data_IF_745070422011
#
_entry.id   IF_745070422011
#
_cell.length_a   1.000
_cell.length_b   1.000
_cell.length_c   1.000
_cell.angle_alpha   90.00
_cell.angle_beta   90.00
_cell.angle_gamma   90.00
#
_symmetry.space_group_name_H-M   'P 1'
#
loop_
_entity.id
_entity.type
_entity.pdbx_description
1 polymer ?
#
# COMPACT_ATOMS: atom_id res chain seq x y z
N UNK A 1 33.73 -2.45 16.16
CA UNK A 1 32.81 -3.26 15.22
C UNK A 1 31.70 -2.28 14.94
N UNK A 2 31.55 -1.57 13.48
CA UNK A 2 30.82 -0.56 13.50
C UNK A 2 30.14 -1.15 12.41
N UNK A 3 28.84 -1.38 12.75
CA UNK A 3 27.45 -2.28 12.04
C UNK A 3 27.77 -1.49 10.79
N UNK A 4 28.00 -2.28 9.69
CA UNK A 4 27.62 -2.03 7.93
C UNK A 4 26.62 -2.30 7.73
N UNK A 5 25.48 -1.58 7.69
CA UNK A 5 23.87 -1.51 7.76
C UNK A 5 24.20 -2.01 6.20
N UNK A 6 23.49 -2.92 5.89
CA UNK A 6 23.13 -2.90 4.26
C UNK A 6 24.21 -3.34 3.25
N UNK A 7 25.72 -3.79 3.80
CA UNK A 7 26.50 -3.80 2.75
C UNK A 7 27.13 -5.77 2.38
N UNK A 8 26.50 -6.45 1.34
CA UNK A 8 27.03 -7.42 1.32
C UNK A 8 28.07 -7.81 0.58
N UNK A 9 29.46 -7.74 0.97
CA UNK A 9 30.55 -7.95 0.37
C UNK A 9 31.11 -9.29 -0.42
N UNK A 10 30.99 -9.44 -1.71
CA UNK A 10 31.39 -10.89 -2.27
C UNK A 10 33.14 -10.72 -3.16
N UNK A 11 33.93 -11.39 -2.57
CA UNK A 11 35.02 -11.52 -3.50
C UNK A 11 34.60 -11.89 -4.95
N UNK A 12 35.47 -11.37 -5.86
CA UNK A 12 35.64 -12.41 -7.18
C UNK A 12 37.12 -12.89 -7.03
N UNK A 13 37.29 -13.85 -7.91
CA UNK A 13 38.47 -14.90 -7.95
C UNK A 13 39.82 -14.08 -7.81
N UNK A 14 39.75 -12.35 -8.04
CA UNK A 14 40.71 -11.66 -8.20
C UNK A 14 40.87 -11.04 -7.26
N UNK A 15 40.43 -10.88 -5.99
CA UNK A 15 40.37 -10.01 -4.81
C UNK A 15 40.00 -8.64 -4.97
N UNK A 16 38.84 -8.41 -5.51
CA UNK A 16 38.61 -7.00 -5.64
C UNK A 16 37.24 -7.21 -5.15
N UNK A 17 37.16 -6.16 -3.96
CA UNK A 17 35.76 -5.92 -3.54
C UNK A 17 34.34 -5.36 -4.63
N UNK A 18 33.80 -6.17 -4.90
CA UNK A 18 32.24 -5.67 -5.63
C UNK A 18 31.40 -5.37 -4.63
N UNK A 19 30.98 -4.06 -4.61
CA UNK A 19 29.73 -3.43 -3.82
C UNK A 19 28.77 -3.97 -4.38
N UNK A 20 28.03 -4.75 -4.14
CA UNK A 20 27.02 -5.49 -4.27
C UNK A 20 25.81 -4.51 -3.87
N UNK A 21 25.15 -3.80 -4.70
CA UNK A 21 23.90 -2.79 -4.15
C UNK A 21 23.19 -3.81 -3.89
N UNK A 22 22.45 -3.86 -3.02
CA UNK A 22 20.89 -4.52 -2.31
C UNK A 22 20.33 -4.05 -3.24
N UNK A 23 20.10 -5.23 -4.12
CA UNK A 23 18.72 -4.63 -4.57
C UNK A 23 17.54 -4.62 -4.23
N UNK A 24 17.37 -2.86 -4.29
CA UNK A 24 16.18 -2.15 -3.55
C UNK A 24 14.91 -2.60 -3.90
N UNK A 25 14.33 -3.32 -3.11
CA UNK A 25 12.90 -4.36 -3.33
C UNK A 25 12.00 -3.98 -2.52
N UNK A 26 10.66 -3.56 -3.48
CA UNK A 26 9.76 -3.51 -3.04
C UNK A 26 9.39 -4.70 -2.47
N UNK A 27 8.76 -5.20 -1.18
CA UNK A 27 7.89 -6.39 -0.47
C UNK A 27 6.73 -6.25 -0.43
N UNK A 28 5.84 -6.64 -0.47
CA UNK A 28 4.56 -6.87 -0.25
C UNK A 28 4.10 -8.28 -0.19
N UNK A 29 3.68 -7.97 1.31
CA UNK A 29 2.82 -9.13 2.20
C UNK A 29 1.54 -8.99 2.47
N UNK A 30 1.00 -10.26 2.48
CA UNK A 30 -0.76 -10.27 2.45
C UNK A 30 -1.05 -11.10 3.62
N UNK A 31 -1.93 -10.63 4.61
CA UNK A 31 -2.77 -10.75 5.56
C UNK A 31 -4.17 -10.31 5.39
N UNK A 32 -5.14 -12.22 5.19
CA UNK A 32 -6.63 -12.31 5.16
C UNK A 32 -7.60 -12.16 6.50
N UNK A 33 -8.26 -12.19 7.16
CA UNK A 33 -9.59 -12.44 7.38
C UNK A 33 -9.67 -13.67 6.84
N UNK A 34 -10.65 -15.17 7.60
CA UNK A 34 -10.75 -16.24 7.17
C UNK A 34 -12.20 -16.26 6.07
N UNK A 35 -12.81 -15.33 6.58
CA UNK A 35 -14.28 -15.24 5.74
C UNK A 35 -14.19 -14.07 4.61
N UNK A 36 -13.26 -13.52 4.35
CA UNK A 36 -12.87 -12.55 3.16
C UNK A 36 -11.94 -13.56 2.07
N UNK A 37 -13.05 -13.33 0.58
CA UNK A 37 -12.36 -13.95 -0.19
C UNK A 37 -11.14 -13.06 -0.80
N UNK A 38 -9.65 -14.06 -1.05
CA UNK A 38 -8.20 -13.33 -1.52
C UNK A 38 -8.21 -12.43 -2.62
N UNK A 39 -8.08 -11.12 -2.78
CA UNK A 39 -7.90 -10.64 -4.17
C UNK A 39 -6.76 -11.18 -5.24
N UNK A 40 -6.32 -11.11 -5.87
CA UNK A 40 -5.21 -11.50 -6.69
C UNK A 40 -3.78 -10.93 -6.06
N UNK A 41 -3.16 -10.92 -5.57
CA UNK A 41 -1.85 -10.91 -4.98
C UNK A 41 -0.98 -10.39 -5.49
N UNK A 42 -0.68 -11.10 -6.88
CA UNK A 42 -0.30 -10.23 -7.89
C UNK A 42 -0.25 -8.70 -8.38
N UNK A 43 -1.40 -8.98 -9.00
CA UNK A 43 -2.11 -7.02 -9.36
C UNK A 43 -2.45 -6.44 -8.00
N UNK A 44 -2.22 -7.12 -6.97
CA UNK A 44 -2.52 -6.17 -5.71
C UNK A 44 -1.52 -5.62 -5.22
N UNK A 45 -0.10 -6.12 -5.26
CA UNK A 45 1.42 -6.11 -5.41
C UNK A 45 1.71 -5.23 -6.57
N UNK A 46 1.24 -5.48 -8.09
CA UNK A 46 1.67 -4.22 -8.77
C UNK A 46 1.23 -2.85 -8.54
N UNK A 47 0.39 -2.90 -8.37
CA UNK A 47 -1.05 -2.02 -7.60
C UNK A 47 0.24 -1.13 -7.07
N UNK A 48 0.71 -1.26 -5.48
CA UNK A 48 1.37 -0.94 -4.91
C UNK A 48 2.44 -0.32 -5.50
N UNK A 49 3.51 -1.53 -6.17
CA UNK A 49 4.79 -1.28 -6.35
C UNK A 49 4.67 0.06 -7.45
N UNK A 50 3.40 0.36 -8.22
CA UNK A 50 3.10 1.49 -9.36
C UNK A 50 3.12 2.81 -8.19
N UNK A 51 2.58 2.61 -7.60
CA UNK A 51 2.17 3.74 -6.84
C UNK A 51 3.60 4.21 -6.02
N UNK A 52 4.59 3.34 -5.58
CA UNK A 52 5.67 3.68 -4.58
C UNK A 52 6.98 4.30 -5.92
N UNK A 53 6.68 3.40 -7.18
CA UNK A 53 7.84 4.03 -7.81
C UNK A 53 7.56 4.90 -8.74
N UNK A 54 6.10 5.31 -8.86
CA UNK A 54 5.57 6.67 -9.23
C UNK A 54 6.09 7.78 -8.36
N UNK A 55 5.97 7.64 -7.46
CA UNK A 55 6.91 8.48 -6.25
C UNK A 55 8.07 8.59 -6.21
N UNK A 56 9.09 7.62 -6.65
CA UNK A 56 10.77 7.27 -7.05
C UNK A 56 11.55 6.73 -6.05
N UNK A 57 10.35 5.89 -5.07
CA UNK A 57 10.72 5.16 -3.89
C UNK A 57 10.80 4.03 -4.52
N UNK A 58 11.90 3.23 -3.69
CA UNK A 58 13.08 2.12 -4.38
C UNK A 58 12.83 1.03 -3.28
N UNK A 59 12.31 1.18 -2.26
CA UNK A 59 12.87 0.11 -1.40
C UNK A 59 11.20 0.39 -0.46
N UNK A 60 10.92 -0.76 0.28
CA UNK A 60 9.45 -0.86 0.75
C UNK A 60 9.26 -2.00 1.42
N UNK A 61 8.44 -2.02 2.86
CA UNK A 61 8.58 -3.39 3.54
C UNK A 61 6.94 -2.95 4.09
N UNK A 62 5.46 -3.36 2.93
CA UNK A 62 4.50 -2.97 3.25
C UNK A 62 3.40 -4.16 3.67
N UNK A 63 2.69 -4.21 4.57
CA UNK A 63 1.84 -5.35 4.78
C UNK A 63 0.42 -4.85 4.38
N UNK A 64 -0.39 -5.65 4.00
CA UNK A 64 -1.98 -5.30 3.77
C UNK A 64 -2.61 -6.15 3.86
N UNK A 65 -3.27 -5.61 4.75
CA UNK A 65 -4.05 -6.42 5.83
C UNK A 65 -6.07 -6.84 4.75
N UNK A 66 -6.25 -7.81 4.31
CA UNK A 66 -7.87 -7.43 3.79
C UNK A 66 -8.86 -8.11 5.46
N UNK A 67 -9.71 -7.36 5.55
CA UNK A 67 -10.49 -7.68 6.81
C UNK A 67 -11.88 -6.99 6.76
N UNK A 68 -12.55 -7.29 7.84
CA UNK A 68 -13.64 -6.85 8.38
C UNK A 68 -13.68 -5.55 8.38
N UNK A 69 -15.08 -4.68 8.87
CA UNK A 69 -15.99 -3.42 8.62
C UNK A 69 -15.37 -3.13 10.28
N UNK A 70 -15.48 -4.60 11.06
CA UNK A 70 -15.48 -4.12 12.91
C UNK A 70 -14.24 -4.29 12.67
N UNK A 71 -12.91 -4.85 12.07
CA UNK A 71 -11.68 -4.53 12.55
C UNK A 71 -11.11 -3.05 12.54
N UNK A 72 -11.82 -2.60 11.11
CA UNK A 72 -11.30 -1.21 11.15
C UNK A 72 -12.33 -0.63 12.03
N UNK A 73 -13.60 -0.13 12.29
CA UNK A 73 -14.03 0.03 13.38
C UNK A 73 -13.43 0.59 14.46
N UNK A 74 -12.82 -0.86 15.33
CA UNK A 74 -11.88 -1.37 15.99
C UNK A 74 -11.06 -0.34 16.34
N UNK A 75 -9.80 -0.35 15.10
CA UNK A 75 -8.85 0.23 14.80
C UNK A 75 -8.70 1.87 14.75
N UNK A 76 -9.65 2.56 14.18
CA UNK A 76 -10.16 3.38 13.79
C UNK A 76 -10.44 4.19 15.38
N UNK A 77 -11.13 3.16 16.03
CA UNK A 77 -11.57 3.97 17.30
C UNK A 77 -10.37 4.08 18.23
N UNK A 78 -9.64 3.03 18.63
CA UNK A 78 -8.37 2.97 19.00
C UNK A 78 -7.01 3.63 18.89
N UNK A 79 -6.92 4.30 17.35
CA UNK A 79 -5.95 4.88 17.05
C UNK A 79 -6.45 6.31 17.25
N UNK A 80 -7.89 6.94 16.24
CA UNK A 80 -8.02 8.28 16.13
C UNK A 80 -9.67 8.46 16.93
N UNK A 81 -9.62 7.90 17.55
CA UNK A 81 -10.96 8.53 18.64
C UNK A 81 -12.09 8.44 17.71
N UNK A 82 -12.57 7.99 16.49
CA UNK A 82 -13.66 8.02 15.64
C UNK A 82 -14.72 7.03 15.54
N UNK A 83 -15.56 7.23 15.72
CA UNK A 83 -16.44 5.78 15.43
C UNK A 83 -17.01 5.83 14.05
N UNK A 84 -17.22 6.21 12.76
CA UNK A 84 -17.44 6.31 11.69
C UNK A 84 -16.44 5.39 10.93
N UNK A 85 -17.51 4.12 9.67
CA UNK A 85 -16.94 3.88 9.16
C UNK A 85 -16.19 4.01 7.94
N UNK A 86 -14.95 3.52 7.48
CA UNK A 86 -14.14 3.41 6.61
C UNK A 86 -13.65 2.22 6.01
N UNK A 87 -13.55 2.21 4.45
CA UNK A 87 -12.91 1.23 3.63
C UNK A 87 -11.41 0.78 3.81
N UNK A 88 -10.46 1.89 4.05
CA UNK A 88 -9.40 2.11 4.50
C UNK A 88 -8.28 2.77 5.70
N UNK A 89 -7.58 2.28 6.12
CA UNK A 89 -6.32 2.51 7.45
C UNK A 89 -5.22 1.92 6.68
N UNK A 90 -4.52 3.18 6.39
CA UNK A 90 -2.71 3.06 6.32
C UNK A 90 -2.38 3.23 7.76
N UNK A 91 -1.35 2.40 8.17
CA UNK A 91 -0.31 3.10 8.59
C UNK A 91 1.11 3.30 8.50
N UNK A 92 1.69 4.44 8.34
CA UNK A 92 3.43 4.49 7.90
C UNK A 92 3.78 4.29 9.61
N UNK A 93 4.72 3.27 9.21
CA UNK A 93 5.41 2.64 10.84
C UNK A 93 6.89 3.39 10.97
N UNK A 94 7.82 4.19 9.54
CA UNK A 94 8.58 4.87 10.18
C UNK A 94 8.50 6.59 9.82
N UNK A 95 9.39 7.04 9.44
CA UNK A 95 9.50 8.71 9.09
C UNK A 95 9.25 8.60 7.97
N UNK A 96 8.64 10.05 7.56
CA UNK A 96 8.41 9.81 5.90
C UNK A 96 9.54 10.63 5.24
N UNK A 97 10.65 11.19 5.60
CA UNK A 97 11.97 11.28 4.58
C UNK A 97 12.46 10.18 4.54
N UNK A 98 12.27 9.11 5.34
CA UNK A 98 13.07 8.26 4.88
C UNK A 98 13.09 7.26 3.62
N UNK A 99 13.75 7.08 2.33
CA UNK A 99 13.85 6.49 1.36
C UNK A 99 12.74 4.99 1.53
N UNK A 100 13.11 4.34 2.90
CA UNK A 100 12.05 3.21 2.80
C UNK A 100 11.10 3.43 2.80
N UNK A 101 9.99 2.45 2.66
CA UNK A 101 8.54 2.60 2.68
C UNK A 101 7.92 1.53 3.72
N UNK A 102 8.08 2.07 5.04
CA UNK A 102 7.31 0.78 5.84
C UNK A 102 6.23 1.41 6.31
N UNK A 103 5.14 0.02 6.43
CA UNK A 103 3.75 0.48 6.92
C UNK A 103 2.56 -0.87 6.69
N UNK A 104 1.26 -0.37 6.74
CA UNK A 104 0.65 -1.59 6.54
C UNK A 104 -0.53 -0.80 6.25
N UNK A 105 -1.54 -1.50 5.69
CA UNK A 105 -2.75 -1.23 4.86
C UNK A 105 -3.65 -2.38 5.07
N UNK A 106 -5.18 -1.45 6.03
CA UNK A 106 -5.90 -2.12 6.69
C UNK A 106 -7.25 -1.95 5.56
N UNK A 107 -7.19 -2.76 5.07
CA UNK A 107 -8.61 -2.85 3.77
C UNK A 107 -10.19 -3.52 4.05
N UNK A 108 -11.33 -2.50 4.80
CA UNK A 108 -12.56 -3.56 4.80
C UNK A 108 -12.83 -4.25 3.26
N UNK A 109 -13.45 -5.32 2.99
CA UNK A 109 -13.78 -5.61 2.33
C UNK A 109 -15.38 -5.61 2.09
N UNK A 110 -16.17 -5.57 3.08
CA UNK A 110 -17.36 -5.75 2.72
C UNK A 110 -17.70 -3.76 2.40
N UNK A 111 -16.90 -3.03 2.90
CA UNK A 111 -17.05 -1.64 2.88
C UNK A 111 -16.91 -1.58 1.88
N UNK A 112 -15.81 -1.71 1.02
CA UNK A 112 -15.45 -1.27 -0.84
C UNK A 112 -16.27 -2.38 -1.95
N UNK A 113 -16.93 -3.64 -1.29
CA UNK A 113 -18.41 -3.83 -1.51
C UNK A 113 -19.53 -2.69 -2.26
N UNK A 114 -19.74 -2.43 -0.59
CA UNK A 114 -20.95 -1.25 -0.55
C UNK A 114 -20.14 -0.13 -1.32
N UNK A 115 -19.07 0.23 -1.96
CA UNK A 115 -18.84 1.46 -2.32
C UNK A 115 -18.76 1.77 -3.72
N UNK A 116 -18.41 0.13 -4.06
CA UNK A 116 -18.47 -0.41 -5.37
C UNK A 116 -19.80 -0.26 -6.08
N UNK A 117 -21.11 -0.41 -5.08
CA UNK A 117 -22.07 -0.72 -5.87
C UNK A 117 -22.58 0.48 -5.36
N UNK A 118 -22.59 1.71 -4.70
CA UNK A 118 -22.88 3.16 -4.15
C UNK A 118 -22.73 4.03 -5.74
N UNK A 119 -21.15 3.75 -5.91
CA UNK A 119 -20.52 4.46 -6.98
C UNK A 119 -20.55 3.69 -8.39
N UNK A 120 -21.59 2.73 -8.67
CA UNK A 120 -22.27 2.45 -10.09
C UNK A 120 -20.45 1.43 -10.42
N UNK A 121 -19.57 1.53 -9.65
CA UNK A 121 -18.40 0.63 -10.35
C UNK A 121 -18.40 -0.75 -9.77
N UNK A 122 -17.08 -1.72 -11.01
CA UNK A 122 -16.89 -2.89 -10.35
C UNK A 122 -15.93 -2.73 -9.14
N UNK A 123 -16.61 -4.13 -8.93
CA UNK A 123 -15.58 -4.24 -7.37
C UNK A 123 -14.27 -4.57 -7.53
N UNK A 124 -13.64 -4.99 -8.76
CA UNK A 124 -12.28 -5.06 -9.18
C UNK A 124 -11.59 -3.37 -9.48
N UNK A 125 -12.31 -2.43 -9.80
CA UNK A 125 -11.93 -0.87 -9.90
C UNK A 125 -11.83 -0.61 -8.34
N UNK A 126 -13.05 -0.75 -7.61
CA UNK A 126 -12.79 0.01 -6.57
C UNK A 126 -12.10 -0.29 -5.90
N UNK A 127 -11.27 -2.18 -5.57
CA UNK A 127 -11.04 -2.36 -4.94
C UNK A 127 -8.87 -1.30 -5.05
N UNK A 128 -8.69 -1.86 -6.65
CA UNK A 128 -7.79 -1.05 -7.01
C UNK A 128 -7.65 0.29 -6.74
N UNK A 129 -8.38 1.23 -6.75
CA UNK A 129 -8.77 2.54 -6.24
C UNK A 129 -8.46 2.40 -4.91
N UNK A 130 -8.64 1.48 -3.69
CA UNK A 130 -8.88 1.99 -2.33
C UNK A 130 -6.98 1.35 -1.57
N UNK A 131 -6.74 0.46 -2.87
CA UNK A 131 -5.38 -0.18 -2.89
C UNK A 131 -4.46 1.20 -2.91
N UNK A 132 -4.55 1.56 -4.16
CA UNK A 132 -3.62 3.04 -4.30
C UNK A 132 -4.31 4.04 -3.13
N UNK A 133 -5.16 4.50 -3.02
CA UNK A 133 -5.91 5.10 -2.34
C UNK A 133 -4.81 4.91 -0.68
N UNK A 134 -4.92 4.18 -0.03
CA UNK A 134 -4.20 3.70 0.89
C UNK A 134 -2.36 3.58 0.59
N UNK A 135 -2.09 3.50 -0.18
CA UNK A 135 -0.75 3.40 -0.76
C UNK A 135 -0.05 4.64 -0.75
N UNK A 136 -0.84 5.73 -1.23
CA UNK A 136 -0.92 7.08 -1.04
C UNK A 136 -0.51 7.83 -0.03
N UNK A 137 -1.15 7.72 0.96
CA UNK A 137 -1.61 7.47 2.39
C UNK A 137 -0.55 7.21 3.15
N UNK A 138 0.44 6.14 2.53
CA UNK A 138 1.77 5.85 3.46
C UNK A 138 3.09 6.89 2.91
N UNK A 139 2.68 7.77 1.73
CA UNK A 139 3.39 8.51 1.38
C UNK A 139 3.29 9.62 1.38
N UNK A 140 2.31 10.30 2.65
CA UNK A 140 2.17 11.04 3.14
C UNK A 140 1.04 12.68 2.16
N UNK A 141 0.51 11.29 1.59
CA UNK A 141 -1.19 11.52 0.80
C UNK A 141 -2.19 12.78 1.53
N UNK A 142 -3.15 13.48 2.11
CA UNK A 142 -3.65 13.53 2.75
C UNK A 142 -5.01 13.97 1.39
N UNK A 143 -6.53 13.47 2.24
CA UNK A 143 -7.38 13.81 1.76
C UNK A 143 -8.58 14.77 2.99
N UNK A 144 -8.18 15.69 3.37
CA UNK A 144 -8.78 15.89 4.74
C UNK A 144 -9.39 17.25 4.16
N UNK A 145 -9.26 17.74 3.20
CA UNK A 145 -9.72 18.87 2.75
C UNK A 145 -10.36 19.02 0.89
N UNK A 146 -11.11 19.77 0.43
CA UNK A 146 -11.34 19.89 -0.66
C UNK A 146 -9.89 19.76 -1.75
N UNK A 147 -9.19 20.88 -1.71
CA UNK A 147 -8.40 20.81 -2.58
C UNK A 147 -7.35 19.47 -2.62
N UNK A 148 -7.39 18.71 -1.40
CA UNK A 148 -6.40 17.69 -0.99
C UNK A 148 -6.99 16.24 -1.43
N UNK A 149 -7.94 16.64 -1.14
CA UNK A 149 -9.17 15.43 -2.61
C UNK A 149 -8.87 15.91 -3.81
N UNK A 150 -9.27 16.29 -4.31
CA UNK A 150 -9.22 16.89 -5.61
C UNK A 150 -7.73 16.22 -6.07
N UNK A 151 -6.55 16.43 -5.34
CA UNK A 151 -5.17 15.97 -5.73
C UNK A 151 -5.18 14.19 -5.47
N UNK A 152 -5.61 14.23 -4.87
CA UNK A 152 -5.94 12.57 -4.53
C UNK A 152 -6.27 12.05 -5.43
N UNK A 153 -7.85 12.49 -5.66
CA UNK A 153 -8.69 11.24 -6.43
C UNK A 153 -7.45 11.47 -8.41
N UNK A 154 -7.17 12.84 -8.69
CA UNK A 154 -6.73 12.85 -9.63
C UNK A 154 -5.16 11.87 -9.79
N UNK A 155 -4.62 11.56 -9.30
CA UNK A 155 -3.48 10.95 -8.65
C UNK A 155 -4.03 9.03 -8.64
N UNK A 156 -4.93 8.97 -8.29
CA UNK A 156 -5.79 7.62 -7.78
C UNK A 156 -6.21 7.41 -9.63
N UNK A 157 -6.96 8.25 -10.37
CA UNK A 157 -6.82 7.90 -11.70
C UNK A 157 -6.40 7.78 -12.64
N UNK A 158 -5.18 8.22 -12.45
CA UNK A 158 -3.62 8.41 -12.92
C UNK A 158 -2.90 7.42 -12.63
N UNK A 159 -2.78 6.95 -11.74
CA UNK A 159 -2.02 5.49 -11.67
C UNK A 159 -3.06 4.18 -11.89
N UNK A 160 -4.10 4.14 -11.79
CA UNK A 160 -5.34 3.26 -12.05
C UNK A 160 -5.30 2.75 -13.73
N UNK A 161 -4.46 3.89 -14.33
CA UNK A 161 -4.09 3.24 -16.01
C UNK A 161 -3.15 2.86 -16.40
N UNK A 162 -2.36 2.16 -15.34
CA UNK A 162 -0.99 2.35 -15.28
C UNK A 162 -0.61 0.23 -15.27
N UNK A 163 -1.82 -0.06 -14.18
CA UNK A 163 -2.38 -1.44 -14.01
C UNK A 163 -3.20 -1.72 -14.68
N UNK A 164 -2.99 -3.31 -14.85
CA UNK A 164 -4.49 -4.18 -15.43
C UNK A 164 -5.17 -4.87 -14.19
N UNK A 165 -6.03 -4.10 -13.69
CA UNK A 165 -6.78 -4.36 -12.15
C UNK A 165 -8.01 -5.32 -12.61
N UNK A 166 -8.06 -5.71 -13.78
CA UNK A 166 -9.93 -6.23 -14.42
C UNK A 166 -9.98 -7.74 -13.08
N UNK A 167 -9.07 -8.47 -13.47
CA UNK A 167 -8.72 -9.60 -12.19
C UNK A 167 -8.49 -9.68 -11.49
N UNK A 168 -8.18 -8.27 -10.49
CA UNK A 168 -8.06 -8.28 -9.34
C UNK A 168 -8.88 -9.65 -8.33
N UNK A 169 -10.24 -9.47 -8.48
CA UNK A 169 -11.27 -10.12 -8.34
C UNK A 169 -11.61 -11.33 -9.13
#
# INVERSE_FOLDING_TARGET
MQDLHGLLLQYDGNCKLKKIEFLKMINVEFEIDPNVDMPNKKIASDLITVVLKNERKKTAEILVIFTSDKTLADLKKKFFNKEHLTDVIAFRMNEYEEEKVEGEIYISIPQVEKNAKEFEQSYSKELARIIIHGSLHLLNYVDSTPDAKIIMTEKENFLLKKVDWKNLI
#
